data_IF_805866908815
#
_entry.id   IF_805866908815
#
_cell.length_a   1.000
_cell.length_b   1.000
_cell.length_c   1.000
_cell.angle_alpha   90.00
_cell.angle_beta   90.00
_cell.angle_gamma   90.00
#
_symmetry.space_group_name_H-M   'P 1'
#
loop_
_entity.id
_entity.type
_entity.pdbx_description
1 polymer ?
#
# COMPACT_ATOMS: atom_id res chain seq x y z
N UNK A 1 0.62 40.64 -3.68
CA UNK A 1 -0.77 40.00 -3.37
C UNK A 1 -0.78 38.65 -3.10
N UNK A 2 -1.66 37.97 -1.99
CA UNK A 2 -1.38 36.81 -0.79
C UNK A 2 -1.85 35.98 -2.00
N UNK A 3 -1.90 35.37 -2.22
CA UNK A 3 -2.54 33.68 -2.88
C UNK A 3 -2.54 33.40 -1.79
N UNK A 4 -4.36 32.97 -1.39
CA UNK A 4 -4.55 32.26 -0.58
C UNK A 4 -4.54 30.81 -1.04
N UNK A 5 -3.31 30.25 -0.76
CA UNK A 5 -3.46 28.59 -0.40
C UNK A 5 -4.75 28.30 -0.19
N UNK A 6 -5.59 27.33 -1.33
CA UNK A 6 -6.60 26.81 -0.92
C UNK A 6 -6.16 25.58 0.14
N UNK A 7 -6.19 25.72 1.90
CA UNK A 7 -6.48 24.93 2.61
C UNK A 7 -7.06 23.64 2.22
N UNK A 8 -6.17 22.50 2.24
CA UNK A 8 -6.31 20.91 1.68
C UNK A 8 -5.95 19.86 3.15
N UNK A 9 -6.88 19.15 3.11
CA UNK A 9 -6.79 18.16 4.18
C UNK A 9 -6.42 16.94 2.98
N UNK A 10 -6.08 15.36 3.57
CA UNK A 10 -5.57 14.24 3.51
C UNK A 10 -6.64 13.42 3.62
N UNK A 11 -7.09 12.18 3.01
CA UNK A 11 -7.95 11.52 3.39
C UNK A 11 -7.02 10.22 2.90
N UNK A 12 -6.60 9.00 3.19
CA UNK A 12 -5.60 8.20 3.26
C UNK A 12 -6.30 6.68 3.54
N UNK A 13 -5.97 6.21 2.64
CA UNK A 13 -6.11 4.40 3.12
C UNK A 13 -4.90 3.50 3.18
N UNK A 14 -4.90 2.76 4.45
CA UNK A 14 -3.59 2.61 4.79
C UNK A 14 -4.16 0.75 5.16
N UNK A 15 -2.62 0.06 5.00
CA UNK A 15 -2.71 -1.27 5.27
C UNK A 15 -1.14 -1.77 5.64
N UNK A 16 -1.49 -2.85 6.38
CA UNK A 16 -0.34 -3.52 7.31
C UNK A 16 -0.02 -4.96 6.92
N UNK A 17 1.28 -5.20 6.71
CA UNK A 17 1.76 -6.54 6.66
C UNK A 17 1.14 -7.36 7.73
N UNK A 18 1.27 -6.95 9.01
CA UNK A 18 1.01 -7.54 10.16
C UNK A 18 -0.72 -7.62 10.59
N UNK A 19 -1.55 -7.20 9.56
CA UNK A 19 -2.74 -7.33 9.86
C UNK A 19 -3.48 -6.94 8.40
N UNK A 20 -3.27 -8.72 7.91
CA UNK A 20 -3.83 -8.88 6.45
C UNK A 20 -5.45 -8.70 6.45
N UNK A 21 -5.88 -8.25 5.22
CA UNK A 21 -7.21 -8.12 5.26
C UNK A 21 -7.95 -6.54 6.02
N UNK A 22 -7.05 -6.17 6.92
CA UNK A 22 -7.42 -5.00 7.04
C UNK A 22 -7.21 -3.50 6.47
N UNK A 23 -7.93 -2.70 6.21
CA UNK A 23 -7.72 -1.48 5.54
C UNK A 23 -7.60 -0.37 6.86
N UNK A 24 -7.40 0.56 7.26
CA UNK A 24 -7.51 1.62 8.12
C UNK A 24 -7.86 2.94 7.15
N UNK A 25 -8.73 3.46 7.56
CA UNK A 25 -9.20 4.75 6.98
C UNK A 25 -9.52 5.75 7.53
N UNK A 26 -8.44 7.06 7.45
CA UNK A 26 -8.24 8.42 8.16
C UNK A 26 -7.97 9.55 7.23
N UNK A 27 -7.76 10.47 8.06
CA UNK A 27 -7.24 11.81 7.72
C UNK A 27 -6.55 12.58 8.65
N UNK A 28 -6.35 13.73 7.95
CA UNK A 28 -4.91 15.03 8.45
C UNK A 28 -5.38 16.05 7.95
N UNK A 29 -5.74 17.08 8.96
CA UNK A 29 -6.10 18.56 7.94
C UNK A 29 -4.98 19.53 8.56
N UNK A 30 -3.92 19.11 9.00
CA UNK A 30 -2.45 19.22 9.50
C UNK A 30 -1.74 19.27 8.36
N UNK A 31 -1.50 20.90 8.03
CA UNK A 31 -0.21 21.10 6.78
C UNK A 31 1.07 20.52 6.58
N UNK A 32 1.65 20.00 8.66
CA UNK A 32 2.66 19.16 8.11
C UNK A 32 1.68 17.54 8.21
N UNK A 33 2.17 16.92 7.11
CA UNK A 33 1.56 15.24 6.80
C UNK A 33 2.58 14.42 7.95
N UNK A 34 4.07 14.86 7.43
CA UNK A 34 4.93 14.37 8.27
C UNK A 34 5.08 13.88 9.61
N UNK A 35 4.14 14.91 10.25
CA UNK A 35 4.08 14.64 11.63
C UNK A 35 2.78 13.61 12.30
N UNK A 36 1.84 13.83 11.23
CA UNK A 36 0.87 12.38 11.44
C UNK A 36 1.01 11.29 11.18
N UNK A 37 2.15 10.98 9.83
CA UNK A 37 2.12 10.26 8.88
C UNK A 37 3.01 8.95 10.13
N UNK A 38 3.66 9.86 10.85
CA UNK A 38 5.03 9.57 11.99
C UNK A 38 3.69 8.75 13.22
N UNK A 39 2.99 9.46 13.60
CA UNK A 39 1.92 9.09 14.74
C UNK A 39 0.95 7.99 14.29
N UNK A 40 1.10 7.83 13.02
CA UNK A 40 0.53 6.08 12.69
C UNK A 40 1.45 4.97 12.98
N UNK A 41 2.62 5.08 12.93
CA UNK A 41 3.56 4.12 13.39
C UNK A 41 4.18 4.35 14.91
N UNK A 42 3.04 4.44 15.95
CA UNK A 42 3.42 4.10 17.72
C UNK A 42 3.30 2.14 17.57
N UNK A 43 4.26 2.73 18.97
CA UNK A 43 4.84 0.89 19.37
C UNK A 43 3.47 -0.05 19.63
N UNK A 44 2.48 0.51 19.31
CA UNK A 44 1.02 -0.53 19.02
C UNK A 44 0.49 -1.42 17.57
N UNK A 45 1.70 -1.16 16.73
CA UNK A 45 1.86 -1.57 15.41
C UNK A 45 3.37 -2.22 15.07
N UNK A 46 3.32 -3.73 15.02
CA UNK A 46 4.32 -4.45 14.83
C UNK A 46 5.50 -3.99 13.64
N UNK A 47 5.17 -3.08 12.46
CA UNK A 47 5.47 -3.06 11.12
C UNK A 47 4.91 -2.17 10.91
N UNK A 48 5.38 -0.98 10.09
CA UNK A 48 5.12 0.15 9.18
C UNK A 48 3.62 -0.25 8.53
N UNK A 49 3.04 1.01 8.28
CA UNK A 49 2.08 0.97 7.50
C UNK A 49 2.55 1.07 5.87
N UNK A 50 1.37 0.66 5.01
CA UNK A 50 1.70 1.17 3.83
C UNK A 50 0.31 2.23 3.26
N UNK A 51 0.87 2.76 1.93
CA UNK A 51 0.29 3.49 1.82
C UNK A 51 -0.65 2.94 0.42
N UNK A 52 -1.86 2.87 0.37
CA UNK A 52 -2.37 1.93 -0.82
C UNK A 52 -3.01 3.21 -1.60
N UNK A 53 -3.19 4.33 -0.95
CA UNK A 53 -4.32 5.35 -1.39
C UNK A 53 -3.78 6.60 -0.63
N UNK A 54 -3.40 7.83 -1.24
CA UNK A 54 -4.17 8.79 -0.45
C UNK A 54 -4.53 10.18 -1.20
N UNK A 55 -5.32 11.01 -0.76
CA UNK A 55 -5.48 12.23 -2.36
C UNK A 55 -5.41 13.70 -1.50
N UNK A 56 -5.41 14.72 -1.82
CA UNK A 56 -5.58 15.96 -1.21
C UNK A 56 -7.10 16.08 -1.41
N UNK A 57 -8.01 17.04 -0.74
CA UNK A 57 -9.23 17.07 -0.24
C UNK A 57 -9.47 18.59 -0.05
N UNK A 58 -10.71 19.97 0.02
CA UNK A 58 -10.52 20.30 0.67
C UNK A 58 -10.89 20.69 2.18
N UNK A 59 -9.78 21.33 2.77
CA UNK A 59 -9.97 20.90 4.42
C UNK A 59 -11.51 20.94 4.92
N UNK A 60 -12.88 21.60 4.40
CA UNK A 60 -14.15 21.36 4.50
C UNK A 60 -14.87 20.25 4.79
N UNK A 61 -14.04 19.48 3.69
CA UNK A 61 -14.68 18.12 3.01
C UNK A 61 -14.17 17.00 4.03
N UNK A 62 -12.93 17.54 4.51
CA UNK A 62 -12.00 16.18 4.95
C UNK A 62 -12.72 15.03 5.86
N UNK A 63 -13.26 15.72 7.27
CA UNK A 63 -14.02 15.05 7.98
C UNK A 63 -15.65 14.55 7.47
N UNK A 64 -16.55 15.40 6.52
CA UNK A 64 -17.10 14.53 5.92
C UNK A 64 -17.23 13.35 4.75
N UNK A 65 -15.87 13.16 4.66
CA UNK A 65 -15.36 11.95 3.80
C UNK A 65 -15.27 10.87 4.39
N UNK A 66 -14.33 11.35 5.58
CA UNK A 66 -13.76 10.22 5.82
C UNK A 66 -15.09 9.57 7.13
N UNK A 67 -16.11 10.26 7.65
CA UNK A 67 -17.40 9.67 8.13
C UNK A 67 -17.90 8.99 7.47
N UNK A 68 -18.10 9.81 5.95
CA UNK A 68 -18.66 8.59 5.07
C UNK A 68 -18.30 7.72 4.74
N UNK A 69 -16.71 7.54 4.55
CA UNK A 69 -16.48 6.18 4.38
C UNK A 69 -16.78 5.04 5.52
N UNK A 70 -16.27 5.93 6.84
CA UNK A 70 -16.40 4.73 7.71
C UNK A 70 -18.12 4.53 8.26
N UNK A 71 -18.96 5.44 7.46
CA UNK A 71 -20.15 4.78 7.81
C UNK A 71 -20.81 3.69 6.64
N UNK A 72 -20.33 3.96 5.47
CA UNK A 72 -20.42 2.90 4.31
C UNK A 72 -19.60 1.44 4.58
N UNK A 73 -18.79 1.91 5.48
CA UNK A 73 -18.27 0.48 5.43
C UNK A 73 -18.57 -0.14 6.91
N UNK A 74 -19.21 0.86 8.11
CA UNK A 74 -19.15 0.01 9.47
C UNK A 74 -20.21 -1.43 9.74
N UNK A 75 -20.28 -1.96 8.93
CA UNK A 75 -20.52 -3.60 8.63
C UNK A 75 -19.48 -4.20 8.93
N UNK A 76 -18.26 -3.58 8.48
CA UNK A 76 -17.26 -4.55 8.10
C UNK A 76 -15.81 -3.76 9.02
N UNK A 77 -16.65 -2.95 10.27
CA UNK A 77 -15.66 -2.09 10.94
C UNK A 77 -15.30 -3.13 12.26
N UNK A 78 -13.76 -3.79 12.51
CA UNK A 78 -13.94 -4.70 13.29
C UNK A 78 -14.15 -4.32 15.40
N UNK A 79 -13.69 -2.82 15.56
CA UNK A 79 -14.03 -1.76 16.30
C UNK A 79 -14.32 -0.28 16.57
N UNK A 80 -16.00 -0.72 17.25
CA UNK A 80 -16.58 0.80 16.95
C UNK A 80 -15.69 1.80 17.22
N UNK A 81 -14.67 2.00 18.52
CA UNK A 81 -13.85 2.90 18.47
C UNK A 81 -12.42 2.59 17.72
N UNK A 82 -12.08 2.23 16.79
CA UNK A 82 -11.26 2.01 15.90
C UNK A 82 -11.13 2.33 14.97
N UNK A 83 -10.26 2.97 13.42
CA UNK A 83 -10.41 3.21 12.33
C UNK A 83 -10.18 2.13 11.26
N UNK A 84 -10.39 0.48 11.52
CA UNK A 84 -10.11 -0.39 11.19
C UNK A 84 -11.07 -1.21 10.47
N UNK A 85 -11.05 -1.44 8.83
CA UNK A 85 -12.34 -2.22 8.64
C UNK A 85 -11.69 -3.44 7.42
N UNK A 86 -12.89 -4.40 7.85
CA UNK A 86 -12.15 -5.71 6.66
C UNK A 86 -13.00 -5.46 5.30
N UNK A 87 -11.77 -4.95 4.52
CA UNK A 87 -12.39 -4.70 3.30
C UNK A 87 -11.27 -4.66 2.02
N UNK A 88 -11.68 -4.48 1.05
CA UNK A 88 -9.83 -4.58 -0.24
C UNK A 88 -10.43 -2.90 -0.61
N UNK A 89 -8.61 -2.70 -0.44
CA UNK A 89 -8.61 -1.33 -0.67
C UNK A 89 -8.91 -0.63 -1.31
N UNK A 90 -9.07 -1.70 -2.47
CA UNK A 90 -9.38 -0.83 -3.62
C UNK A 90 -10.65 -0.52 -3.76
N UNK A 91 -11.58 -0.93 -2.76
CA UNK A 91 -13.41 -0.20 -2.34
C UNK A 91 -13.32 0.89 -2.03
N UNK A 92 -12.08 1.10 -1.20
CA UNK A 92 -12.15 2.60 -0.20
C UNK A 92 -11.07 3.48 -1.07
N UNK A 93 -10.58 2.91 -1.96
CA UNK A 93 -10.11 3.95 -3.16
C UNK A 93 -11.16 4.51 -4.29
N UNK A 94 -11.81 3.53 -4.91
CA UNK A 94 -12.72 4.31 -5.67
C UNK A 94 -13.50 5.02 -5.35
N UNK A 95 -13.87 4.70 -4.12
CA UNK A 95 -15.32 5.81 -3.50
C UNK A 95 -14.40 6.83 -3.31
N UNK A 96 -13.10 7.22 -2.77
CA UNK A 96 -11.92 8.75 -2.47
C UNK A 96 -12.04 8.76 -3.81
N UNK A 97 -12.01 8.44 -5.37
CA UNK A 97 -11.55 8.93 -6.52
C UNK A 97 -12.42 10.01 -6.94
N UNK A 98 -13.58 9.65 -6.54
CA UNK A 98 -14.78 10.73 -6.50
C UNK A 98 -14.56 12.00 -6.06
N UNK A 99 -13.71 12.21 -4.90
CA UNK A 99 -13.85 13.03 -4.41
C UNK A 99 -12.07 13.77 -4.50
N UNK A 100 -11.20 13.16 -5.06
CA UNK A 100 -9.62 13.41 -5.63
C UNK A 100 -9.83 14.84 -6.13
N UNK A 101 -9.07 15.39 -5.18
CA UNK A 101 -8.50 17.02 -6.36
C UNK A 101 -7.06 16.37 -6.73
N UNK A 102 -6.09 15.78 -5.79
CA UNK A 102 -4.59 15.71 -6.28
C UNK A 102 -4.35 14.11 -5.53
N UNK A 103 -4.14 13.02 -6.19
CA UNK A 103 -3.58 11.93 -5.79
C UNK A 103 -1.94 12.30 -5.54
N UNK A 104 -1.50 12.14 -4.65
CA UNK A 104 -0.43 12.20 -3.39
C UNK A 104 0.02 10.56 -2.91
N UNK A 105 -0.19 9.26 -3.72
CA UNK A 105 -0.02 8.48 -2.88
C UNK A 105 1.28 8.00 -2.49
N UNK A 106 1.94 8.64 -4.11
CA UNK A 106 3.68 8.58 -4.04
C UNK A 106 4.26 8.89 -3.10
N UNK A 107 4.57 10.47 -3.08
CA UNK A 107 4.63 11.12 -1.82
C UNK A 107 4.17 11.02 -0.73
N UNK A 108 3.43 10.77 -0.21
CA UNK A 108 3.03 9.83 1.18
C UNK A 108 4.08 8.87 1.61
N UNK A 109 3.95 7.52 0.77
CA UNK A 109 4.62 6.13 0.61
C UNK A 109 6.23 6.65 0.40
N UNK A 110 6.55 7.60 -0.04
CA UNK A 110 7.66 7.96 0.07
C UNK A 110 8.18 8.83 1.43
N UNK A 111 7.50 9.16 2.16
CA UNK A 111 7.83 10.10 3.32
C UNK A 111 7.51 8.79 4.16
N UNK A 112 6.97 8.24 4.20
CA UNK A 112 6.66 7.05 4.77
C UNK A 112 7.81 6.60 4.73
N UNK A 113 8.43 5.71 3.79
CA UNK A 113 9.79 5.25 3.55
C UNK A 113 11.03 5.74 4.22
N UNK A 114 11.21 7.29 4.01
CA UNK A 114 12.06 7.77 4.61
C UNK A 114 12.39 7.93 5.73
N UNK A 115 11.00 7.85 6.82
CA UNK A 115 11.30 8.06 7.84
C UNK A 115 11.51 6.54 8.98
N UNK A 116 11.39 5.61 7.83
CA UNK A 116 11.68 3.75 8.30
C UNK A 116 12.82 3.82 8.59
N UNK A 117 13.65 3.18 9.53
CA UNK A 117 15.08 2.64 10.29
C UNK A 117 14.89 1.43 9.49
N UNK A 118 16.56 0.94 9.07
CA UNK A 118 16.64 -0.58 8.20
C UNK A 118 16.34 -1.66 9.24
N UNK A 119 15.68 -1.38 10.54
CA UNK A 119 15.22 -2.70 10.98
C UNK A 119 13.36 -3.03 10.56
N UNK A 120 13.09 -1.67 10.59
CA UNK A 120 11.86 -1.64 10.59
C UNK A 120 11.56 -2.01 8.91
N UNK A 121 12.22 -1.94 8.12
CA UNK A 121 12.65 -2.44 6.68
C UNK A 121 12.80 -4.00 6.18
N UNK A 122 13.95 -4.20 7.23
CA UNK A 122 14.20 -5.31 7.39
C UNK A 122 12.81 -6.40 7.90
N UNK A 123 12.02 -5.83 9.23
CA UNK A 123 10.53 -6.39 9.76
C UNK A 123 9.75 -6.86 8.97
N UNK A 124 9.49 -5.51 8.09
CA UNK A 124 8.28 -5.33 7.07
C UNK A 124 8.39 -6.30 5.90
N UNK A 125 9.29 -6.50 5.65
CA UNK A 125 10.14 -7.91 4.41
C UNK A 125 9.98 -9.34 4.60
N UNK A 126 10.49 -9.26 5.90
CA UNK A 126 10.07 -10.50 6.74
C UNK A 126 8.59 -10.93 6.59
N UNK A 127 7.91 -9.77 7.19
CA UNK A 127 6.50 -9.89 7.22
C UNK A 127 5.48 -10.58 5.70
N UNK A 128 6.28 -10.03 5.42
CA UNK A 128 5.80 -9.73 3.54
C UNK A 128 6.00 -11.62 3.33
N UNK A 129 7.14 -12.00 3.09
CA UNK A 129 8.21 -13.10 2.25
C UNK A 129 7.26 -14.22 3.48
N UNK A 130 7.07 -14.52 4.68
CA UNK A 130 6.52 -15.36 5.27
C UNK A 130 4.91 -15.79 5.11
N UNK A 131 4.46 -14.85 4.33
CA UNK A 131 2.82 -14.68 4.01
C UNK A 131 2.13 -14.74 2.32
N UNK A 132 3.44 -14.80 1.95
CA UNK A 132 3.83 -15.41 0.54
C UNK A 132 3.30 -16.82 -0.24
N UNK A 133 2.84 -17.10 -0.36
CA UNK A 133 2.54 -18.58 -1.01
C UNK A 133 4.04 -19.08 -1.33
N UNK A 134 4.71 -19.92 -1.39
CA UNK A 134 5.92 -20.38 -2.33
C UNK A 134 5.60 -20.00 -3.78
N UNK A 135 6.10 -19.22 -4.55
CA UNK A 135 6.24 -19.35 -6.01
C UNK A 135 6.17 -20.84 -6.76
N UNK A 136 5.08 -20.93 -7.31
CA UNK A 136 4.66 -21.96 -8.04
C UNK A 136 4.76 -22.07 -9.55
N UNK A 137 5.81 -21.87 -10.13
CA UNK A 137 5.31 -22.10 -11.95
C UNK A 137 4.54 -22.95 -12.69
N UNK A 138 4.43 -23.83 -12.00
CA UNK A 138 4.08 -25.32 -12.45
C UNK A 138 1.79 -25.26 -12.10
N UNK A 139 1.66 -24.62 -10.79
CA UNK A 139 0.40 -24.68 -10.30
C UNK A 139 0.01 -22.89 -11.17
N UNK A 140 1.10 -22.27 -11.68
CA UNK A 140 0.56 -21.07 -12.48
C UNK A 140 0.23 -21.33 -13.93
N UNK A 141 -0.01 -22.54 -14.45
CA UNK A 141 0.19 -23.21 -15.90
C UNK A 141 1.15 -22.66 -16.78
N UNK A 142 2.48 -22.29 -16.35
CA UNK A 142 3.98 -22.22 -16.85
C UNK A 142 4.83 -23.23 -16.77
N UNK A 143 4.97 -23.47 -18.06
CA UNK A 143 6.10 -24.67 -18.10
C UNK A 143 7.85 -24.46 -18.45
N UNK A 144 8.49 -25.28 -17.51
CA UNK A 144 10.19 -24.77 -17.80
C UNK A 144 10.37 -24.98 -19.30
N UNK A 145 11.26 -23.60 -19.59
CA UNK A 145 11.67 -23.41 -20.64
C UNK A 145 10.54 -21.92 -21.70
N UNK A 146 9.57 -21.71 -20.53
CA UNK A 146 8.42 -19.78 -20.75
C UNK A 146 9.37 -18.99 -19.95
N UNK A 147 9.55 -17.88 -21.17
CA UNK A 147 9.77 -16.29 -20.68
C UNK A 147 8.81 -15.55 -19.58
N UNK A 148 9.55 -14.75 -18.79
CA UNK A 148 8.41 -14.01 -18.11
C UNK A 148 8.98 -12.78 -18.17
N UNK A 149 8.67 -11.94 -18.39
CA UNK A 149 8.95 -10.21 -18.14
C UNK A 149 8.33 -9.68 -17.48
N UNK A 150 9.45 -8.42 -16.56
CA UNK A 150 9.50 -8.06 -15.09
C UNK A 150 8.19 -6.63 -15.77
N UNK A 151 6.95 -7.01 -15.36
CA UNK A 151 6.01 -5.95 -15.29
C UNK A 151 6.05 -4.70 -15.53
N UNK A 152 7.22 -3.78 -14.13
CA UNK A 152 7.92 -2.51 -14.34
C UNK A 152 8.75 -2.38 -15.39
N UNK A 153 9.02 -3.12 -15.98
CA UNK A 153 10.02 -3.20 -16.63
C UNK A 153 10.54 -4.25 -17.51
N UNK A 154 9.55 -3.71 -18.65
CA UNK A 154 9.94 -5.27 -19.91
C UNK A 154 11.38 -5.67 -20.63
N UNK A 155 12.32 -5.00 -20.37
CA UNK A 155 13.83 -5.49 -20.87
C UNK A 155 14.45 -5.84 -19.84
N UNK A 156 13.82 -6.40 -18.83
CA UNK A 156 14.34 -7.50 -17.71
C UNK A 156 13.32 -8.73 -18.12
N UNK A 157 14.11 -9.88 -18.45
CA UNK A 157 14.00 -11.32 -18.67
C UNK A 157 14.34 -12.20 -17.80
N UNK A 158 13.61 -13.51 -17.72
CA UNK A 158 13.89 -14.54 -17.03
C UNK A 158 13.06 -15.62 -17.74
N UNK A 159 14.02 -17.07 -17.51
CA UNK A 159 13.64 -18.23 -18.18
C UNK A 159 13.06 -18.89 -16.90
N UNK A 160 11.83 -19.33 -17.28
CA UNK A 160 11.40 -20.73 -16.37
C UNK A 160 12.33 -21.79 -16.25
N UNK A 161 12.86 -22.55 -15.49
CA UNK A 161 13.84 -23.91 -15.39
C UNK A 161 13.21 -24.47 -14.71
N UNK A 162 12.15 -24.71 -14.11
CA UNK A 162 11.86 -25.37 -13.10
C UNK A 162 10.87 -25.01 -12.63
N UNK A 163 9.39 -25.96 -11.72
CA UNK A 163 8.40 -25.17 -10.80
C UNK A 163 8.85 -23.88 -9.62
N UNK A 164 9.77 -23.79 -10.02
CA UNK A 164 10.06 -22.97 -8.04
C UNK A 164 11.13 -21.91 -9.00
N UNK A 165 11.92 -22.12 -10.04
CA UNK A 165 13.19 -21.46 -10.74
C UNK A 165 13.17 -20.61 -11.52
N UNK A 166 13.63 -19.60 -11.65
CA UNK A 166 14.14 -18.98 -12.82
C UNK A 166 15.42 -18.61 -13.44
N UNK A 167 15.80 -18.69 -14.32
CA UNK A 167 17.17 -18.12 -15.06
C UNK A 167 17.12 -17.03 -15.20
N UNK A 168 17.93 -16.15 -15.29
CA UNK A 168 18.47 -14.84 -15.78
C UNK A 168 19.56 -14.29 -16.36
N UNK A 169 19.41 -13.86 -17.53
CA UNK A 169 21.26 -13.45 -18.37
C UNK A 169 22.10 -12.92 -17.37
N UNK A 170 21.62 -12.17 -16.58
CA UNK A 170 22.73 -11.96 -15.41
C UNK A 170 22.34 -12.32 -14.16
N UNK A 171 23.83 -13.40 -13.88
CA UNK A 171 23.64 -14.57 -13.11
C UNK A 171 22.47 -14.56 -11.85
N UNK A 172 21.54 -15.49 -11.34
CA UNK A 172 20.88 -16.11 -10.53
C UNK A 172 20.18 -14.61 -9.41
N UNK A 173 19.03 -14.26 -10.10
CA UNK A 173 18.41 -13.66 -9.41
C UNK A 173 17.11 -14.44 -8.88
N UNK A 174 16.85 -13.95 -7.63
CA UNK A 174 15.68 -14.40 -6.72
C UNK A 174 14.18 -14.05 -7.49
N UNK A 175 13.92 -15.29 -7.30
CA UNK A 175 12.54 -15.55 -7.91
C UNK A 175 11.41 -14.59 -7.89
N UNK A 176 11.46 -13.85 -6.81
CA UNK A 176 10.29 -12.67 -6.23
C UNK A 176 10.12 -11.51 -7.02
N UNK A 177 10.70 -11.26 -8.39
CA UNK A 177 10.38 -9.94 -8.41
C UNK A 177 9.71 -10.04 -10.34
N UNK A 178 9.38 -11.49 -10.38
CA UNK A 178 8.25 -11.69 -11.94
C UNK A 178 6.97 -12.35 -11.68
N UNK A 179 6.14 -11.66 -12.36
CA UNK A 179 4.36 -11.74 -12.27
C UNK A 179 3.95 -11.69 -13.73
N UNK A 180 3.51 -13.12 -13.52
CA UNK A 180 2.59 -13.51 -14.91
C UNK A 180 1.46 -12.31 -15.16
N UNK A 181 1.70 -11.65 -16.47
CA UNK A 181 0.46 -11.26 -17.40
C UNK A 181 -0.99 -11.20 -17.17
#
# INVERSE_FOLDING_TARGET
MNQLKDKYGIVYVLTNPAMPGLVKIGMTTRENIDTRMRELYGSGVPVPFECEYACKVKTSDCSKIEKALHTAFDPNRINKNREFFRINPEQAMAILELFNREDITYEISHEIENDLTTDDKLANELMKSTRRPPLNYKEMGIEPGEKLSFGKDPSIEVMVISEKKVLSRREDLLPYLFTSK
#
